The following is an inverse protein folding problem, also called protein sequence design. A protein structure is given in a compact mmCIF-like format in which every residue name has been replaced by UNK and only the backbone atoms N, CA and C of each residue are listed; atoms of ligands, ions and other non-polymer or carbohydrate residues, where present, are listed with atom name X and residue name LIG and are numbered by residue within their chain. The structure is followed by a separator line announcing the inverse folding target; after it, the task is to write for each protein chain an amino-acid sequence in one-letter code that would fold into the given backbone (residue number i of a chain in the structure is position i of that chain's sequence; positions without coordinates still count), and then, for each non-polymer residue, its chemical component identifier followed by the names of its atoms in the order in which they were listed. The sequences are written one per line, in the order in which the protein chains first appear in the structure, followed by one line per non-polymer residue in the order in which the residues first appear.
data_IF_278562271960
#
_entry.id   IF_278562271960
#
_cell.length_a   1.000
_cell.length_b   1.000
_cell.length_c   1.000
_cell.angle_alpha   90.00
_cell.angle_beta   90.00
_cell.angle_gamma   90.00
#
_symmetry.space_group_name_H-M   'P 1'
#
loop_
_entity.id
_entity.type
_entity.pdbx_description
1 polymer ?
#
# COMPACT_ATOMS: atom_id res chain seq x y z
N UNK A 1 15.14 45.74 50.57
CA UNK A 1 15.04 46.40 49.48
C UNK A 1 15.75 45.48 48.33
N UNK A 2 14.80 45.73 46.85
CA UNK A 2 15.17 44.79 45.96
C UNK A 2 15.65 43.05 45.65
N UNK A 3 14.80 42.41 45.29
CA UNK A 3 14.44 41.65 44.34
C UNK A 3 15.60 41.05 43.55
N UNK A 4 15.78 40.10 43.23
CA UNK A 4 15.02 39.20 42.20
C UNK A 4 15.21 38.16 41.81
N UNK A 5 14.08 37.03 41.67
CA UNK A 5 13.61 35.92 40.75
C UNK A 5 14.03 35.90 39.32
N UNK A 6 14.66 34.80 39.38
CA UNK A 6 15.03 34.51 37.84
C UNK A 6 14.92 32.72 37.60
N UNK A 7 13.26 32.98 37.73
CA UNK A 7 12.91 32.28 36.26
C UNK A 7 13.55 30.79 35.85
N UNK A 8 13.14 30.24 35.81
CA UNK A 8 13.56 28.28 35.30
C UNK A 8 12.36 28.80 33.64
N UNK A 9 13.68 28.82 32.84
CA UNK A 9 13.30 28.38 31.36
C UNK A 9 12.57 27.22 31.27
N UNK A 10 11.85 26.76 31.71
CA UNK A 10 10.73 25.82 30.80
C UNK A 10 10.66 26.12 29.12
N UNK A 11 11.01 25.93 28.32
CA UNK A 11 10.56 25.69 27.31
C UNK A 11 9.86 24.86 27.03
N UNK A 12 8.08 24.62 27.18
CA UNK A 12 7.29 23.99 26.58
C UNK A 12 6.87 24.26 25.18
N UNK A 13 7.57 23.25 24.59
CA UNK A 13 7.07 22.96 23.66
C UNK A 13 5.75 22.32 23.55
N UNK A 14 4.36 23.20 23.48
CA UNK A 14 3.26 22.75 23.39
C UNK A 14 2.99 21.72 22.29
N UNK A 15 3.28 20.77 22.17
CA UNK A 15 2.45 19.77 21.70
C UNK A 15 0.47 19.30 22.27
N UNK A 16 -0.10 19.82 22.15
CA UNK A 16 -1.13 19.94 22.64
C UNK A 16 -1.65 18.29 22.50
N UNK A 17 -2.31 17.51 23.83
CA UNK A 17 -2.44 16.62 23.38
C UNK A 17 -3.77 15.59 22.61
N UNK A 18 -4.52 16.68 22.32
CA UNK A 18 -5.63 16.38 20.93
C UNK A 18 -4.88 16.49 19.59
N UNK A 19 -3.80 16.22 19.41
CA UNK A 19 -3.47 15.91 17.92
C UNK A 19 -2.62 14.87 17.52
N UNK A 20 -2.31 14.15 19.08
CA UNK A 20 -1.95 12.63 19.21
C UNK A 20 -3.34 11.74 18.58
N UNK A 21 -4.62 11.94 19.29
CA UNK A 21 -5.66 11.21 18.91
C UNK A 21 -5.96 11.12 17.96
N UNK A 22 -5.81 12.45 16.68
CA UNK A 22 -6.89 12.14 15.81
C UNK A 22 -5.58 11.62 14.70
N UNK A 23 -4.48 11.29 14.66
CA UNK A 23 -3.62 10.72 14.07
C UNK A 23 -3.77 9.15 14.08
N UNK A 24 -4.19 8.82 15.48
CA UNK A 24 -4.17 7.16 15.88
C UNK A 24 -5.42 6.93 14.83
N UNK A 25 -6.51 7.16 14.72
CA UNK A 25 -7.85 7.12 13.79
C UNK A 25 -7.83 7.27 12.17
N UNK A 26 -6.80 8.01 11.64
CA UNK A 26 -6.49 8.01 10.06
C UNK A 26 -6.23 6.79 9.25
N UNK A 27 -5.48 5.88 9.55
CA UNK A 27 -5.74 4.96 8.95
C UNK A 27 -6.67 4.17 8.96
N UNK A 28 -7.63 3.63 10.34
CA UNK A 28 -9.23 3.14 10.04
C UNK A 28 -9.79 3.73 8.61
N UNK A 29 -9.92 5.15 9.09
CA UNK A 29 -10.60 5.99 7.76
C UNK A 29 -10.41 5.46 6.59
N UNK A 30 -9.12 5.46 6.42
CA UNK A 30 -8.41 5.03 5.42
C UNK A 30 -8.47 3.82 5.10
N UNK A 31 -8.82 2.63 5.65
CA UNK A 31 -9.03 1.84 4.98
C UNK A 31 -10.63 1.24 4.87
N UNK A 32 -11.62 1.83 5.97
CA UNK A 32 -12.97 1.70 5.10
C UNK A 32 -13.10 2.72 4.04
N UNK A 33 -12.46 3.80 3.70
CA UNK A 33 -12.93 4.78 2.83
C UNK A 33 -12.51 3.47 1.32
N UNK A 34 -11.33 3.28 1.85
CA UNK A 34 -10.52 1.81 0.49
C UNK A 34 -11.61 0.78 0.09
N UNK A 35 -11.95 -0.10 1.18
CA UNK A 35 -13.18 -0.56 1.20
C UNK A 35 -14.28 -0.60 0.49
N UNK A 36 -14.87 0.44 0.90
CA UNK A 36 -16.12 1.54 0.26
C UNK A 36 -16.35 1.85 -1.32
N UNK A 37 -14.68 2.09 -2.06
CA UNK A 37 -14.48 2.60 -3.23
C UNK A 37 -14.06 1.43 -4.24
N UNK A 38 -14.14 1.60 -5.13
CA UNK A 38 -14.24 0.73 -6.06
C UNK A 38 -12.89 1.27 -7.15
N UNK A 39 -12.46 2.70 -7.14
CA UNK A 39 -11.71 3.22 -8.15
C UNK A 39 -10.09 2.68 -8.12
N UNK A 40 -9.46 2.93 -9.36
CA UNK A 40 -8.23 2.27 -9.53
C UNK A 40 -7.01 3.14 -8.68
N UNK A 41 -6.42 2.25 -8.04
CA UNK A 41 -5.27 2.89 -6.93
C UNK A 41 -4.15 3.37 -7.31
N UNK A 42 -3.46 2.56 -8.67
CA UNK A 42 -2.50 2.58 -9.11
C UNK A 42 -2.73 3.82 -10.74
N UNK A 43 -1.93 4.80 -10.05
CA UNK A 43 -1.64 5.98 -11.61
C UNK A 43 -1.88 5.09 -13.08
N UNK A 44 -2.64 5.38 -13.82
CA UNK A 44 -2.72 4.84 -15.47
C UNK A 44 -1.01 5.03 -16.12
N UNK A 45 -0.87 5.81 -16.30
CA UNK A 45 0.00 6.69 -17.08
C UNK A 45 1.93 5.44 -16.70
N UNK A 46 2.02 5.52 -15.23
CA UNK A 46 3.34 4.57 -15.18
C UNK A 46 3.09 3.14 -14.91
N UNK A 47 1.51 2.89 -14.84
CA UNK A 47 1.23 1.16 -15.17
C UNK A 47 1.36 1.05 -16.83
N UNK A 48 0.60 1.76 -17.62
CA UNK A 48 0.60 1.44 -19.37
C UNK A 48 2.35 1.04 -19.77
N UNK A 49 3.17 2.53 -18.89
CA UNK A 49 4.86 2.46 -19.35
C UNK A 49 5.34 1.20 -19.26
N UNK A 50 5.19 0.69 -17.82
CA UNK A 50 5.50 -0.87 -17.65
C UNK A 50 5.04 -1.85 -17.98
N UNK A 51 3.61 -2.06 -18.52
CA UNK A 51 3.03 -3.12 -19.60
C UNK A 51 4.06 -3.01 -20.27
N UNK A 52 4.12 -2.26 -21.62
CA UNK A 52 4.58 -1.73 -22.66
C UNK A 52 6.00 -2.08 -22.45
N UNK A 53 6.97 -1.67 -21.47
CA UNK A 53 8.46 -2.29 -21.36
C UNK A 53 8.48 -3.99 -20.84
N UNK A 54 7.20 -4.14 -20.49
CA UNK A 54 6.94 -5.85 -20.15
C UNK A 54 6.78 -6.82 -21.17
N UNK A 55 5.81 -6.06 -22.29
CA UNK A 55 5.83 -6.85 -23.33
C UNK A 55 7.09 -6.55 -24.58
N UNK A 56 7.28 -5.24 -24.80
CA UNK A 56 9.07 -5.57 -25.47
C UNK A 56 9.72 -6.39 -25.08
N UNK A 57 9.90 -7.12 -24.06
CA UNK A 57 11.15 -8.11 -23.47
C UNK A 57 10.45 -9.43 -24.47
N UNK A 58 9.12 -9.51 -24.59
CA UNK A 58 8.52 -10.77 -25.17
C UNK A 58 8.70 -10.56 -27.05
N UNK A 59 8.72 -9.52 -27.57
CA UNK A 59 7.98 -9.74 -28.92
C UNK A 59 9.65 -8.79 -29.62
N UNK A 60 10.47 -9.01 -29.29
CA UNK A 60 12.10 -8.52 -29.82
C UNK A 60 12.02 -7.65 -30.03
N UNK A 61 11.18 -6.47 -30.18
CA UNK A 61 11.23 -5.15 -30.68
C UNK A 61 10.84 -4.57 -31.39
N UNK A 62 9.27 -5.63 -31.63
CA UNK A 62 8.29 -4.82 -32.45
C UNK A 62 7.33 -4.36 -31.31
N UNK A 63 7.03 -3.11 -31.74
CA UNK A 63 6.03 -2.28 -30.68
C UNK A 63 4.65 -2.52 -31.46
N UNK A 64 4.05 -3.14 -30.14
CA UNK A 64 2.40 -3.41 -30.69
C UNK A 64 1.39 -1.91 -29.99
N UNK A 65 0.78 -1.85 -30.94
CA UNK A 65 -0.37 -0.74 -30.19
C UNK A 65 -1.19 -1.55 -29.17
N UNK A 66 -1.27 -0.16 -27.98
CA UNK A 66 -2.56 -1.17 -27.21
C UNK A 66 -3.76 -0.58 -27.15
N UNK A 67 -5.13 -0.73 -27.04
CA UNK A 67 -6.48 -0.79 -27.04
C UNK A 67 -6.50 -0.16 -25.44
N UNK A 68 -7.00 0.82 -25.09
CA UNK A 68 -7.36 2.12 -23.87
C UNK A 68 -7.60 1.02 -22.96
N UNK A 69 -9.07 0.39 -23.14
CA UNK A 69 -9.78 -0.59 -22.70
C UNK A 69 -9.11 -2.36 -22.09
N UNK A 70 -7.84 -2.59 -22.94
CA UNK A 70 -7.36 -3.81 -22.74
C UNK A 70 -6.29 -3.46 -21.95
N UNK A 71 -5.34 -2.08 -21.60
CA UNK A 71 -4.84 -1.35 -20.43
C UNK A 71 -5.53 -1.40 -19.55
N UNK A 72 -7.05 -1.21 -19.18
CA UNK A 72 -7.66 -0.88 -18.16
C UNK A 72 -8.08 -2.12 -17.37
N UNK A 73 -8.31 -2.95 -18.43
CA UNK A 73 -8.73 -4.55 -18.06
C UNK A 73 -7.31 -5.11 -17.23
N UNK A 74 -6.36 -5.26 -18.08
CA UNK A 74 -5.19 -5.61 -17.32
C UNK A 74 -4.73 -5.25 -15.63
N UNK A 75 -4.55 -3.65 -15.73
CA UNK A 75 -4.89 -3.26 -14.70
C UNK A 75 -5.90 -3.36 -13.70
N UNK A 76 -7.15 -3.45 -13.73
CA UNK A 76 -8.03 -3.86 -12.90
C UNK A 76 -7.83 -5.75 -12.23
N UNK A 77 -7.57 -6.36 -13.05
CA UNK A 77 -6.85 -7.37 -13.18
C UNK A 77 -5.65 -8.01 -12.11
N UNK A 78 -4.91 -6.98 -12.48
CA UNK A 78 -3.56 -6.89 -11.46
C UNK A 78 -3.90 -6.17 -10.11
N UNK A 79 -4.23 -5.02 -9.35
CA UNK A 79 -4.90 -4.34 -8.44
C UNK A 79 -5.76 -5.55 -7.90
N UNK A 80 -6.80 -6.47 -8.59
CA UNK A 80 -7.72 -7.39 -8.35
C UNK A 80 -6.43 -8.48 -7.12
N UNK A 81 -5.76 -8.75 -7.95
CA UNK A 81 -4.89 -9.84 -7.45
C UNK A 81 -4.32 -9.25 -6.50
N UNK A 82 -3.98 -8.37 -6.25
CA UNK A 82 -2.45 -7.80 -5.65
C UNK A 82 -3.25 -7.42 -3.90
N UNK A 83 -4.45 -7.13 -4.13
CA UNK A 83 -5.57 -7.00 -3.07
C UNK A 83 -5.57 -8.42 -2.23
N UNK A 84 -5.95 -9.04 -2.83
CA UNK A 84 -6.25 -10.49 -2.55
C UNK A 84 -5.05 -11.28 -2.06
N UNK A 85 -4.06 -11.02 -2.83
CA UNK A 85 -2.58 -11.55 -1.93
C UNK A 85 -2.19 -11.03 -0.72
N UNK A 86 -2.49 -9.51 -0.56
CA UNK A 86 -2.30 -9.29 0.68
C UNK A 86 -3.18 -9.09 1.33
N UNK A 87 -4.29 -9.93 1.05
CA UNK A 87 -5.13 -9.95 2.58
C UNK A 87 -4.85 -11.45 3.10
N UNK A 88 -4.72 -12.39 2.02
CA UNK A 88 -4.03 -13.33 2.76
C UNK A 88 -2.44 -13.77 3.51
N UNK A 89 -1.64 -12.46 3.43
CA UNK A 89 -0.35 -12.14 3.42
C UNK A 89 -0.42 -11.71 4.93
N UNK A 90 -1.95 -10.97 5.12
CA UNK A 90 -2.21 -10.12 6.18
C UNK A 90 -2.83 -11.18 7.34
N UNK A 91 -3.27 -12.25 6.89
CA UNK A 91 -3.62 -13.47 7.86
C UNK A 91 -2.61 -14.09 8.34
N UNK A 92 -1.92 -14.30 7.60
CA UNK A 92 -0.70 -14.88 7.87
C UNK A 92 0.39 -13.76 9.11
N UNK A 93 0.27 -12.82 8.67
CA UNK A 93 0.65 -11.66 9.41
C UNK A 93 0.43 -11.90 11.19
N UNK A 94 -1.23 -11.92 10.97
CA UNK A 94 -2.23 -11.91 12.60
C UNK A 94 -1.87 -13.46 12.98
N UNK A 95 -1.39 -14.40 12.33
CA UNK A 95 -1.49 -15.56 12.67
C UNK A 95 -0.04 -15.65 13.66
N UNK A 96 1.15 -15.19 13.21
CA UNK A 96 2.02 -15.10 13.59
C UNK A 96 2.27 -14.05 14.74
N UNK A 97 1.12 -13.35 15.25
CA UNK A 97 0.92 -12.82 16.54
C UNK A 97 1.38 -11.17 15.94
N UNK A 98 1.48 -10.58 14.93
CA UNK A 98 1.87 -9.57 14.49
C UNK A 98 1.16 -8.76 13.74
N UNK A 99 0.95 -7.50 13.96
CA UNK A 99 0.04 -6.36 13.03
C UNK A 99 1.01 -6.06 11.92
N UNK A 100 2.02 -6.13 11.78
CA UNK A 100 3.41 -5.04 10.14
C UNK A 100 3.10 -6.72 9.51
N UNK A 101 2.79 -6.13 8.21
CA UNK A 101 3.21 -7.45 7.47
C UNK A 101 4.33 -7.18 6.57
N UNK A 102 4.72 -8.30 6.62
CA UNK A 102 6.35 -8.87 6.25
C UNK A 102 6.45 -9.22 5.39
N UNK A 103 7.69 -9.29 4.18
CA UNK A 103 8.10 -9.97 3.14
C UNK A 103 8.14 -11.73 3.31
N UNK A 104 8.21 -11.98 4.09
CA UNK A 104 8.43 -13.31 4.55
C UNK A 104 6.49 -14.02 4.72
N UNK A 105 5.87 -13.24 4.80
CA UNK A 105 4.46 -13.47 5.16
C UNK A 105 3.77 -13.50 3.36
N UNK A 106 4.50 -12.64 2.56
CA UNK A 106 3.83 -12.70 1.21
C UNK A 106 4.32 -13.95 0.08
N UNK A 107 5.93 -14.40 0.92
CA UNK A 107 6.38 -15.10 0.41
C UNK A 107 5.69 -16.54 0.57
N UNK A 108 5.24 -16.79 1.27
CA UNK A 108 4.74 -17.68 1.90
C UNK A 108 2.94 -17.87 1.82
N UNK A 109 2.12 -16.79 1.72
CA UNK A 109 1.32 -16.63 1.12
C UNK A 109 1.00 -17.60 -0.19
N UNK A 110 2.18 -16.70 -1.33
CA UNK A 110 2.31 -17.13 -2.80
C UNK A 110 2.52 -18.75 -2.57
N UNK A 111 3.62 -18.94 -1.54
CA UNK A 111 4.11 -20.61 -1.54
C UNK A 111 2.24 -21.75 -1.40
N UNK A 112 1.71 -21.34 -0.44
CA UNK A 112 0.45 -22.16 -0.41
C UNK A 112 -0.76 -22.00 -1.44
N UNK A 113 -0.92 -21.05 -2.08
CA UNK A 113 -1.67 -20.61 -3.03
C UNK A 113 -0.88 -21.53 -4.07
N UNK A 114 -0.01 -21.70 -4.39
CA UNK A 114 0.68 -22.93 -5.54
C UNK A 114 1.08 -22.46 -6.46
N UNK A 115 1.55 -23.51 -8.03
CA UNK A 115 1.82 -22.45 -9.00
C UNK A 115 0.81 -21.73 -9.87
N UNK A 116 -0.47 -22.00 -9.56
CA UNK A 116 -1.25 -21.32 -10.54
C UNK A 116 -1.73 -20.57 -10.26
N UNK A 117 -1.86 -19.80 -8.71
CA UNK A 117 -2.43 -18.76 -7.98
C UNK A 117 -1.60 -17.81 -7.57
N UNK A 118 0.10 -18.38 -7.31
CA UNK A 118 0.44 -17.86 -6.52
C UNK A 118 1.98 -17.21 -7.03
N UNK A 119 2.46 -18.55 -8.11
CA UNK A 119 3.26 -17.55 -9.17
C UNK A 119 3.62 -16.78 -10.01
N UNK A 120 2.15 -17.30 -11.06
CA UNK A 120 2.09 -16.42 -12.08
C UNK A 120 2.75 -17.15 -13.09
#
# INVERSE_FOLDING_TARGET
MKRSKIRYLNFQFGTSPRQRGRRKLAWIKEIRNLQKSTHLLLRKAPFSRLVREICVKFTRGVDFNWQSQALLALQEAAEAFLVHLFEDAYLLSLHAGRVTLFPKDVQLARRIRGIQEGLG
#
